data_IF_440007738336
#
_entry.id   IF_440007738336
#
_cell.length_a   1.000
_cell.length_b   1.000
_cell.length_c   1.000
_cell.angle_alpha   90.00
_cell.angle_beta   90.00
_cell.angle_gamma   90.00
#
_symmetry.space_group_name_H-M   'P 1'
#
loop_
_entity.id
_entity.type
_entity.pdbx_description
1 polymer ?
#
# COMPACT_ATOMS: atom_id res chain seq x y z
N UNK A 1 -4.36 -8.74 0.93
CA UNK A 1 -4.06 -7.91 0.03
C UNK A 1 -4.02 -9.08 -1.49
N UNK A 2 -2.50 -9.93 -0.96
CA UNK A 2 -2.74 -11.06 -1.91
C UNK A 2 -3.36 -11.99 -2.61
N UNK A 3 -4.52 -12.24 -1.97
CA UNK A 3 -5.96 -12.63 -2.55
C UNK A 3 -6.73 -11.60 -3.68
N UNK A 4 -6.45 -10.57 -3.49
CA UNK A 4 -6.89 -9.42 -4.24
C UNK A 4 -5.86 -8.97 -5.79
N UNK A 5 -4.88 -9.59 -5.14
CA UNK A 5 -3.57 -9.09 -6.03
C UNK A 5 -2.90 -9.81 -6.37
N UNK A 6 -3.26 -11.33 -6.74
CA UNK A 6 -2.57 -12.39 -7.25
C UNK A 6 -1.31 -12.71 -7.99
N UNK A 7 -0.94 -11.74 -9.06
CA UNK A 7 -0.26 -11.45 -9.91
C UNK A 7 0.52 -10.29 -9.62
N UNK A 8 0.49 -9.21 -8.66
CA UNK A 8 1.41 -8.22 -8.34
C UNK A 8 2.22 -8.90 -7.56
N UNK A 9 3.71 -8.34 -7.67
CA UNK A 9 4.58 -8.26 -6.98
C UNK A 9 4.44 -7.84 -5.56
N UNK A 10 5.19 -7.87 -4.60
CA UNK A 10 5.04 -7.68 -3.39
C UNK A 10 6.35 -6.36 -2.88
N UNK A 11 6.56 -5.45 -3.01
CA UNK A 11 7.74 -4.33 -2.91
C UNK A 11 7.77 -3.93 -1.48
N UNK A 12 8.06 -4.86 -0.11
CA UNK A 12 8.70 -4.53 1.08
C UNK A 12 9.50 -3.81 0.98
N UNK A 13 9.35 -2.62 1.79
CA UNK A 13 10.06 -1.33 2.25
C UNK A 13 10.92 -1.38 3.32
N UNK A 14 11.64 -1.45 4.15
CA UNK A 14 11.87 -1.50 5.24
C UNK A 14 12.81 -0.07 5.82
N UNK A 15 11.99 0.80 6.31
CA UNK A 15 12.08 2.55 6.48
C UNK A 15 12.64 2.77 8.26
N UNK A 16 13.43 3.30 8.42
CA UNK A 16 14.10 3.22 9.74
C UNK A 16 12.61 3.37 10.96
N UNK A 17 11.22 4.11 10.39
CA UNK A 17 10.52 4.59 11.10
C UNK A 17 9.11 3.64 10.39
N UNK A 18 8.99 3.13 9.58
CA UNK A 18 7.96 1.82 9.11
C UNK A 18 7.99 1.36 8.31
N UNK A 19 7.45 0.17 7.92
CA UNK A 19 7.60 -0.73 7.03
C UNK A 19 6.13 -0.80 5.90
N UNK A 20 6.67 -0.65 4.73
CA UNK A 20 5.79 -0.63 3.50
C UNK A 20 5.98 -1.60 2.66
N UNK A 21 4.39 -2.26 2.30
CA UNK A 21 4.51 -3.50 1.36
C UNK A 21 3.51 -2.69 0.46
N UNK A 22 4.40 -2.58 -1.01
CA UNK A 22 3.55 -2.15 -1.87
C UNK A 22 3.14 -3.36 -3.01
N UNK A 23 2.07 -2.99 -3.68
CA UNK A 23 1.46 -4.23 -4.44
C UNK A 23 1.73 -3.51 -5.98
N UNK A 24 2.36 -4.03 -6.99
CA UNK A 24 2.71 -3.78 -8.28
C UNK A 24 2.68 -4.35 -9.01
N UNK A 25 1.99 -4.09 -10.41
CA UNK A 25 2.40 -4.66 -11.80
C UNK A 25 4.23 -4.59 -11.56
N UNK A 26 5.23 -3.87 -11.79
CA UNK A 26 6.11 -3.94 -12.13
C UNK A 26 7.30 -4.22 -10.93
N UNK A 27 8.55 -4.07 -10.79
CA UNK A 27 9.35 -4.05 -9.55
C UNK A 27 9.28 -2.42 -9.06
N UNK A 28 8.47 -1.76 -9.15
CA UNK A 28 8.91 -0.07 -9.05
C UNK A 28 7.52 0.40 -8.51
N UNK A 29 7.82 0.49 -6.90
CA UNK A 29 6.87 1.29 -6.15
C UNK A 29 5.88 2.02 -6.09
N UNK A 30 6.59 3.17 -7.46
CA UNK A 30 5.17 4.35 -8.24
C UNK A 30 4.35 3.89 -8.89
N UNK A 31 4.34 2.60 -9.87
CA UNK A 31 3.81 1.68 -10.05
C UNK A 31 2.63 1.20 -9.50
N UNK A 32 3.10 1.18 -8.05
CA UNK A 32 2.11 0.27 -7.04
C UNK A 32 -0.01 0.79 -7.33
N UNK A 33 -0.57 -0.65 -7.19
CA UNK A 33 -1.66 0.23 -6.90
C UNK A 33 -2.45 0.59 -5.76
N UNK A 34 -2.04 -0.10 -5.04
CA UNK A 34 -2.07 -0.23 -3.46
C UNK A 34 -0.53 -0.28 -2.25
N UNK A 35 -0.65 0.45 -1.77
CA UNK A 35 0.33 -0.19 -0.39
C UNK A 35 -0.08 0.17 0.91
N UNK A 36 0.15 -0.65 1.98
CA UNK A 36 -0.01 -0.83 3.23
C UNK A 36 1.45 -0.12 4.14
N UNK A 37 1.18 0.46 4.70
CA UNK A 37 2.52 0.96 5.45
C UNK A 37 1.85 1.08 6.93
N UNK A 38 2.97 0.06 8.09
CA UNK A 38 2.87 -0.03 9.23
C UNK A 38 4.09 0.67 9.60
N UNK A 39 2.91 2.09 10.90
CA UNK A 39 3.95 2.76 10.86
C UNK A 39 3.81 2.71 13.07
N UNK A 40 4.86 3.37 13.51
CA UNK A 40 4.51 3.68 15.12
C UNK A 40 3.20 4.30 15.44
N UNK A 41 2.60 4.93 14.42
CA UNK A 41 1.48 6.21 15.19
C UNK A 41 0.24 5.13 13.72
N UNK A 42 0.19 3.85 13.59
CA UNK A 42 -0.89 2.73 13.07
C UNK A 42 -0.54 2.68 11.97
N UNK A 43 -1.64 1.95 11.09
CA UNK A 43 -1.48 0.92 9.80
C UNK A 43 -2.49 1.97 8.93
N UNK A 44 -1.90 2.33 7.47
CA UNK A 44 -2.47 3.18 6.38
C UNK A 44 -2.62 2.38 5.11
N UNK A 45 -3.34 2.20 4.70
CA UNK A 45 -3.96 1.74 3.21
C UNK A 45 -3.61 2.89 1.83
N UNK A 46 -2.76 2.90 1.15
CA UNK A 46 -2.52 4.14 0.58
C UNK A 46 -3.17 3.27 -0.58
N UNK A 47 -3.91 4.68 -1.71
CA UNK A 47 -4.22 4.35 -3.26
C UNK A 47 -3.59 4.90 -4.35
N UNK A 48 -2.75 4.44 -4.88
CA UNK A 48 -2.33 4.97 -6.00
C UNK A 48 -3.49 5.68 -7.15
N UNK A 49 -3.28 6.83 -7.65
CA UNK A 49 -4.33 7.55 -8.17
C UNK A 49 -5.19 8.25 -7.51
N UNK A 50 -4.59 8.42 -5.98
CA UNK A 50 -6.13 8.22 -4.67
C UNK A 50 -6.94 9.91 -5.04
N UNK A 51 -6.37 10.92 -5.59
CA UNK A 51 -7.52 12.11 -5.92
C UNK A 51 -7.73 11.82 -6.97
N UNK A 52 -7.86 11.00 -7.74
CA UNK A 52 -8.95 10.39 -8.58
C UNK A 52 -9.86 9.80 -8.70
N UNK A 53 -9.84 9.14 -7.41
CA UNK A 53 -10.77 8.08 -6.75
C UNK A 53 -11.85 8.94 -6.33
N UNK A 54 -13.11 8.64 -6.75
CA UNK A 54 -14.36 9.13 -6.10
C UNK A 54 -14.74 8.11 -4.55
N UNK A 55 -14.99 9.32 -3.56
CA UNK A 55 -14.83 9.24 -2.63
C UNK A 55 -15.75 10.06 -1.97
N UNK A 56 -17.34 9.38 -2.13
CA UNK A 56 -18.20 9.65 -1.53
C UNK A 56 -18.73 10.20 0.08
N UNK A 57 -18.10 9.18 0.61
CA UNK A 57 -18.03 8.93 2.19
C UNK A 57 -16.89 9.60 2.57
N UNK A 58 -16.23 10.39 1.88
CA UNK A 58 -15.15 11.37 1.91
C UNK A 58 -13.84 10.37 3.60
N UNK A 59 -13.55 8.78 3.26
CA UNK A 59 -12.73 8.19 3.70
C UNK A 59 -11.44 8.56 3.48
N UNK A 60 -11.22 9.20 2.17
CA UNK A 60 -9.74 9.12 2.13
C UNK A 60 -8.89 10.30 2.50
N UNK A 61 -8.15 10.52 3.35
CA UNK A 61 -7.10 11.21 4.03
C UNK A 61 -5.61 11.83 3.15
N UNK A 62 -4.93 12.63 3.53
CA UNK A 62 -3.92 13.23 2.92
C UNK A 62 -3.91 14.00 1.29
N UNK A 63 -2.93 14.99 1.71
CA UNK A 63 -2.53 16.00 0.56
C UNK A 63 -1.67 15.37 -0.81
N UNK A 64 -1.44 14.48 -0.57
CA UNK A 64 -0.49 13.91 -1.85
C UNK A 64 -0.78 14.01 -3.25
N UNK A 65 0.31 14.29 -4.16
CA UNK A 65 0.12 14.55 -5.79
C UNK A 65 -0.70 13.17 -6.43
N UNK A 66 -0.09 12.54 -5.95
CA UNK A 66 -0.14 11.06 -5.77
C UNK A 66 -1.22 10.01 -5.77
N UNK A 67 -0.92 10.33 -4.27
CA UNK A 67 -1.50 9.01 -3.38
C UNK A 67 -2.44 10.01 -2.61
N UNK A 68 -3.58 9.09 -1.78
CA UNK A 68 -4.61 9.46 -0.88
C UNK A 68 -4.32 7.93 -0.05
N UNK A 69 -5.13 8.12 1.45
CA UNK A 69 -5.17 7.02 2.49
C UNK A 69 -6.11 6.77 3.24
N UNK A 70 -6.65 5.73 3.61
CA UNK A 70 -7.32 5.13 4.86
C UNK A 70 -6.51 5.00 5.99
N UNK A 71 -6.73 5.55 6.99
CA UNK A 71 -6.10 4.46 8.50
C UNK A 71 -7.10 3.43 8.51
N UNK A 72 -6.30 2.04 8.53
CA UNK A 72 -7.10 0.71 9.20
C UNK A 72 -6.60 0.68 10.58
N UNK A 73 -8.23 0.39 11.00
CA UNK A 73 -8.44 0.05 12.38
C UNK A 73 -8.31 -1.76 12.65
N UNK A 74 -8.59 -2.08 11.58
CA UNK A 74 -8.56 -3.62 11.57
C UNK A 74 -8.57 -4.05 9.96
N UNK A 75 -8.32 -5.47 10.12
CA UNK A 75 -8.46 -6.42 9.05
C UNK A 75 -9.70 -6.21 8.31
N UNK A 76 -11.07 -6.46 9.15
CA UNK A 76 -12.17 -6.54 8.79
C UNK A 76 -12.39 -5.53 7.76
N UNK A 77 -12.20 -4.00 8.17
CA UNK A 77 -12.32 -3.08 7.39
C UNK A 77 -11.91 -3.04 5.90
N UNK A 78 -10.72 -3.93 5.45
CA UNK A 78 -10.12 -4.66 3.97
C UNK A 78 -11.19 -5.07 3.26
N UNK A 79 -12.54 -5.63 4.47
CA UNK A 79 -13.03 -6.07 3.63
C UNK A 79 -14.58 -5.57 3.59
N UNK A 80 -14.53 -4.19 3.95
CA UNK A 80 -15.79 -3.51 3.55
C UNK A 80 -16.26 -2.99 2.54
N UNK A 81 -17.53 -3.28 2.19
CA UNK A 81 -18.13 -2.45 0.47
C UNK A 81 -17.58 -1.84 -0.24
N UNK A 82 -17.06 -0.86 0.96
CA UNK A 82 -16.39 0.49 -0.05
C UNK A 82 -15.66 0.48 0.15
N UNK A 83 -14.37 -0.26 0.92
CA UNK A 83 -12.96 -0.17 1.16
C UNK A 83 -12.50 -1.30 -0.26
N UNK A 84 -13.52 -1.93 -0.49
CA UNK A 84 -13.40 -2.87 -1.40
C UNK A 84 -13.60 -2.12 -3.02
N UNK A 85 -14.45 -1.12 -2.81
CA UNK A 85 -14.73 -0.37 -4.19
C UNK A 85 -13.37 0.54 -4.88
N UNK A 86 -13.16 1.42 -3.07
CA UNK A 86 -11.47 2.07 -3.60
C UNK A 86 -10.35 1.38 -4.21
N UNK A 87 -10.64 -0.64 -3.59
CA UNK A 87 -9.15 -0.93 -4.20
C UNK A 87 -9.41 -1.04 -5.42
N UNK A 88 -10.62 -1.49 -5.72
CA UNK A 88 -11.12 -1.89 -7.08
C UNK A 88 -10.64 -0.81 -8.01
N UNK A 89 -11.12 0.39 -7.86
CA UNK A 89 -11.21 1.66 -8.78
C UNK A 89 -9.60 1.98 -8.68
N UNK A 90 -8.81 1.65 -7.67
CA UNK A 90 -7.50 1.81 -7.99
C UNK A 90 -6.72 1.10 -8.35
N UNK A 91 -7.40 0.07 -8.54
CA UNK A 91 -6.76 -1.16 -9.85
C UNK A 91 -7.01 -0.71 -11.24
N UNK A 92 -8.25 -0.24 -11.73
CA UNK A 92 -8.79 0.35 -12.74
C UNK A 92 -8.14 1.72 -13.04
N UNK A 93 -7.88 2.48 -12.53
CA UNK A 93 -7.01 3.70 -12.85
C UNK A 93 -5.27 3.08 -12.70
N UNK A 94 -4.84 2.24 -12.81
CA UNK A 94 -3.76 1.81 -12.92
C UNK A 94 -3.40 2.02 -14.22
N UNK A 95 -2.14 2.79 -14.43
CA UNK A 95 -1.38 2.98 -15.66
C UNK A 95 -0.75 1.77 -16.57
N UNK A 96 -0.46 0.94 -15.56
CA UNK A 96 0.25 -0.47 -16.16
C UNK A 96 -0.36 -1.44 -15.45
N UNK A 97 -1.42 -2.51 -16.26
CA UNK A 97 -2.37 -3.54 -15.78
C UNK A 97 -1.52 -4.20 -15.51
N UNK A 98 -2.00 -4.98 -14.24
CA UNK A 98 -1.71 -6.41 -13.52
C UNK A 98 -1.18 -7.47 -14.78
N UNK A 99 -0.28 -8.34 -14.44
CA UNK A 99 -0.15 -9.42 -15.67
C UNK A 99 -0.87 -10.58 -15.50
N UNK A 100 -1.73 -10.84 -16.88
CA UNK A 100 -3.33 -11.45 -16.56
C UNK A 100 -3.05 -13.07 -15.79
N UNK A 101 -1.70 -13.57 -15.93
CA UNK A 101 -1.42 -14.92 -15.41
C UNK A 101 -0.18 -15.05 -14.57
N UNK A 102 0.25 -15.61 -13.50
CA UNK A 102 1.81 -16.02 -13.30
C UNK A 102 1.26 -15.43 -11.43
N UNK A 103 2.45 -15.45 -10.67
CA UNK A 103 2.48 -14.90 -9.44
C UNK A 103 3.37 -13.67 -9.00
N UNK A 104 3.43 -13.16 -8.42
CA UNK A 104 3.78 -11.81 -8.31
C UNK A 104 5.29 -12.15 -7.07
N UNK A 105 6.75 -11.39 -7.32
CA UNK A 105 7.67 -11.61 -6.85
C UNK A 105 7.81 -10.67 -5.37
N UNK A 106 8.19 -11.59 -4.26
CA UNK A 106 8.21 -10.44 -3.32
C UNK A 106 9.46 -10.05 -3.28
N UNK A 107 10.23 -8.85 -3.12
CA UNK A 107 11.43 -8.01 -2.91
C UNK A 107 11.57 -7.39 -1.77
N UNK A 108 12.47 -7.50 -1.26
CA UNK A 108 12.62 -6.96 0.45
C UNK A 108 13.67 -5.93 -0.03
N UNK A 109 13.36 -4.13 0.18
CA UNK A 109 14.50 -3.30 0.10
C UNK A 109 14.60 -2.71 1.55
N UNK A 110 15.84 -3.03 2.19
CA UNK A 110 16.21 -2.48 2.95
C UNK A 110 17.20 -1.25 2.87
N UNK A 111 17.02 -0.34 3.81
CA UNK A 111 18.26 1.08 3.66
C UNK A 111 19.10 0.32 4.77
N UNK A 112 20.37 -0.82 4.01
CA UNK A 112 21.16 -2.03 4.74
C UNK A 112 22.22 -1.06 5.33
N UNK A 113 22.32 0.25 4.86
CA UNK A 113 23.52 0.54 4.79
C UNK A 113 23.83 2.04 6.44
N UNK A 114 22.55 2.52 6.73
CA UNK A 114 22.60 2.85 7.98
C UNK A 114 21.53 2.88 8.84
N UNK A 115 21.27 2.22 9.16
CA UNK A 115 20.15 1.83 10.43
C UNK A 115 20.57 1.78 11.55
N UNK A 116 20.35 3.02 11.87
CA UNK A 116 20.16 3.03 13.50
C UNK A 116 19.60 1.89 14.26
N UNK A 117 20.69 1.70 15.60
CA UNK A 117 19.95 1.09 16.79
C UNK A 117 18.40 0.80 16.75
N UNK A 118 17.74 0.17 17.04
CA UNK A 118 16.26 0.45 17.11
C UNK A 118 16.44 0.79 18.71
N UNK A 119 15.97 2.24 19.33
CA UNK A 119 15.92 2.12 20.81
C UNK A 119 14.82 0.89 21.13
N UNK A 120 15.14 0.13 22.25
CA UNK A 120 14.30 -0.03 23.39
C UNK A 120 13.26 0.57 23.89
N UNK A 121 11.99 0.14 24.04
CA UNK A 121 11.23 0.36 24.91
C UNK A 121 11.44 0.38 25.94
N UNK A 122 11.46 2.00 26.59
CA UNK A 122 11.58 2.12 28.14
C UNK A 122 10.44 1.53 29.15
N UNK A 123 10.54 0.88 30.02
CA UNK A 123 10.22 -0.58 30.39
C UNK A 123 9.35 0.25 31.83
#
# INVERSE_FOLDING_TARGET
MRKRFPTANELAYDYTSHVVIAYAPTDRGIDSIVSIAARSDGVRLYFNQGPKLSDPKKLLLGSGKQTRFIEVESAAQLAEPYVEALIRAANDLSSIPLPPKGKGMLTIRGAAANQRPRRKPAR
#
